data_IF_310551177700
#
_entry.id   IF_310551177700
#
_cell.length_a   1.000
_cell.length_b   1.000
_cell.length_c   1.000
_cell.angle_alpha   90.00
_cell.angle_beta   90.00
_cell.angle_gamma   90.00
#
_symmetry.space_group_name_H-M   'P 1'
#
loop_
_entity.id
_entity.type
_entity.pdbx_description
1 polymer ?
#
# COMPACT_ATOMS: atom_id res chain seq x y z
N UNK A 1 6.32 -17.71 2.38
CA UNK A 1 6.91 -17.96 1.67
C UNK A 1 7.77 -18.30 0.67
N UNK A 2 8.31 -19.35 -0.20
CA UNK A 2 9.80 -19.35 -0.92
C UNK A 2 9.24 -18.29 -2.18
N UNK A 3 9.75 -17.18 -2.36
CA UNK A 3 9.75 -16.67 -3.82
C UNK A 3 10.64 -17.26 -5.06
N UNK A 4 9.76 -17.58 -5.91
CA UNK A 4 9.99 -18.64 -6.91
C UNK A 4 10.64 -18.03 -8.38
N UNK A 5 10.01 -16.76 -8.48
CA UNK A 5 10.79 -15.55 -9.14
C UNK A 5 10.19 -13.93 -8.80
N UNK A 6 10.30 -13.47 -10.37
CA UNK A 6 10.29 -12.37 -10.04
C UNK A 6 10.02 -11.75 -11.15
N UNK A 7 8.96 -10.84 -12.11
CA UNK A 7 8.43 -10.62 -13.44
C UNK A 7 8.47 -9.13 -13.28
N UNK A 8 9.09 -8.44 -13.99
CA UNK A 8 9.34 -6.72 -13.83
C UNK A 8 8.70 -5.98 -15.42
N UNK A 9 7.60 -4.99 -14.94
CA UNK A 9 7.79 -4.28 -16.50
C UNK A 9 8.70 -3.35 -16.31
N UNK A 10 8.62 -2.62 -17.44
CA UNK A 10 9.78 -1.71 -17.47
C UNK A 10 8.88 -0.31 -17.26
N UNK A 11 8.48 0.10 -17.98
CA UNK A 11 7.61 1.80 -18.07
C UNK A 11 7.02 2.16 -17.54
N UNK A 12 7.67 3.34 -16.90
CA UNK A 12 6.57 3.71 -15.82
C UNK A 12 7.08 2.88 -14.00
N UNK A 13 7.35 1.14 -14.15
CA UNK A 13 7.90 0.30 -13.61
C UNK A 13 9.54 0.61 -13.11
N UNK A 14 10.32 0.26 -13.92
CA UNK A 14 11.63 0.03 -13.48
C UNK A 14 11.89 1.82 -13.67
N UNK A 15 11.58 2.25 -15.20
CA UNK A 15 12.26 3.59 -15.53
C UNK A 15 10.99 4.84 -15.63
N UNK A 16 11.17 5.77 -15.50
CA UNK A 16 10.12 6.84 -15.40
C UNK A 16 10.25 7.25 -16.64
N UNK A 17 8.64 6.50 -17.48
CA UNK A 17 8.98 6.61 -19.15
C UNK A 17 7.76 6.99 -19.59
N UNK A 18 6.76 7.27 -18.54
CA UNK A 18 5.38 7.78 -18.95
C UNK A 18 4.91 8.93 -19.50
N UNK A 19 5.87 10.07 -19.18
CA UNK A 19 6.13 11.10 -19.43
C UNK A 19 6.73 10.81 -20.59
N UNK A 20 7.51 10.13 -21.26
CA UNK A 20 8.19 10.41 -22.42
C UNK A 20 7.25 9.82 -23.60
N UNK A 21 6.30 8.28 -22.92
CA UNK A 21 5.43 7.89 -23.71
C UNK A 21 3.96 8.93 -24.64
N UNK A 22 3.66 9.87 -23.81
CA UNK A 22 2.75 10.80 -24.01
C UNK A 22 3.55 11.66 -24.75
N UNK A 23 5.20 12.44 -24.36
CA UNK A 23 5.51 13.24 -25.85
C UNK A 23 5.81 12.78 -26.63
N UNK A 24 6.19 11.30 -27.10
CA UNK A 24 6.51 10.76 -28.20
C UNK A 24 4.47 10.30 -28.84
N UNK A 25 3.89 10.02 -28.34
CA UNK A 25 2.74 10.06 -29.82
C UNK A 25 2.33 11.06 -30.02
N UNK A 26 2.11 12.71 -28.99
CA UNK A 26 2.61 14.01 -29.31
C UNK A 26 3.58 14.11 -30.39
N UNK A 27 4.73 13.96 -30.83
CA UNK A 27 5.83 13.81 -31.64
C UNK A 27 5.64 13.21 -32.52
N UNK A 28 4.85 12.06 -32.86
CA UNK A 28 4.71 11.22 -33.84
C UNK A 28 3.23 11.70 -34.67
N UNK A 29 2.36 12.96 -34.33
CA UNK A 29 1.29 14.04 -34.70
C UNK A 29 2.16 15.21 -35.56
N UNK A 30 3.28 15.56 -34.75
CA UNK A 30 4.43 16.59 -35.01
C UNK A 30 5.11 16.11 -36.33
N UNK A 31 5.30 15.44 -35.73
CA UNK A 31 6.00 14.38 -36.77
C UNK A 31 5.35 14.64 -38.36
N UNK A 32 4.56 13.89 -38.44
CA UNK A 32 3.65 13.85 -39.95
C UNK A 32 3.08 15.16 -40.11
N UNK A 33 2.88 16.28 -39.54
CA UNK A 33 2.95 17.67 -39.78
C UNK A 33 1.28 17.89 -39.46
N UNK A 34 0.69 16.82 -38.33
CA UNK A 34 -0.75 16.54 -37.79
C UNK A 34 -0.51 17.72 -36.54
N UNK A 35 -2.18 17.66 -35.60
CA UNK A 35 -1.96 18.09 -34.23
C UNK A 35 -3.25 16.65 -33.66
N UNK A 36 -2.43 16.16 -32.92
CA UNK A 36 -3.19 15.28 -31.93
C UNK A 36 -4.35 15.16 -31.27
N UNK A 37 -5.39 14.38 -31.77
CA UNK A 37 -6.65 14.45 -31.17
C UNK A 37 -6.65 14.77 -29.43
N UNK A 38 -7.45 15.54 -28.88
CA UNK A 38 -8.07 15.39 -27.60
C UNK A 38 -8.10 13.84 -27.24
N UNK A 39 -7.54 13.47 -26.15
CA UNK A 39 -7.88 12.10 -25.67
C UNK A 39 -7.33 10.73 -26.40
N UNK A 40 -6.54 10.83 -27.54
CA UNK A 40 -5.87 10.21 -28.73
C UNK A 40 -4.99 9.13 -27.40
N UNK A 41 -4.02 9.43 -26.62
CA UNK A 41 -3.09 8.84 -26.16
C UNK A 41 -3.70 7.71 -25.07
N UNK A 42 -4.60 8.19 -24.27
CA UNK A 42 -5.43 7.34 -23.61
C UNK A 42 -6.64 6.65 -24.28
N UNK A 43 -6.76 6.46 -25.61
CA UNK A 43 -7.23 5.41 -26.38
C UNK A 43 -6.35 4.43 -26.69
N UNK A 44 -4.95 4.75 -27.04
CA UNK A 44 -4.21 3.88 -27.69
C UNK A 44 -2.71 3.65 -26.69
N UNK A 45 -2.71 3.83 -25.50
CA UNK A 45 -1.66 3.40 -24.08
C UNK A 45 -1.66 1.99 -24.32
N UNK A 46 -3.17 1.49 -24.04
CA UNK A 46 -3.09 0.37 -23.64
C UNK A 46 -2.98 -0.51 -24.81
N UNK A 47 -2.70 -0.47 -26.36
CA UNK A 47 -2.28 -1.35 -27.12
C UNK A 47 -1.22 -1.35 -27.40
N UNK A 48 -0.78 -2.29 -28.44
CA UNK A 48 0.64 -2.67 -28.66
C UNK A 48 1.03 -1.33 -29.62
N UNK A 49 2.72 -1.35 -29.44
CA UNK A 49 3.08 -0.24 -30.61
C UNK A 49 2.61 -0.39 -32.19
N UNK A 50 2.62 -1.81 -32.30
CA UNK A 50 1.99 -2.04 -33.85
C UNK A 50 0.46 -1.45 -34.10
N UNK A 51 -0.47 -1.87 -32.97
CA UNK A 51 -1.59 -1.64 -33.48
C UNK A 51 -1.77 0.23 -32.99
N UNK A 52 -1.04 0.63 -32.36
CA UNK A 52 -1.06 2.12 -32.35
C UNK A 52 -0.64 2.83 -33.41
N UNK A 53 0.52 2.49 -34.16
CA UNK A 53 1.15 3.20 -35.63
C UNK A 53 0.30 2.64 -36.95
N UNK A 54 -0.21 1.39 -36.35
CA UNK A 54 -1.42 0.91 -37.44
C UNK A 54 -2.78 2.05 -37.66
N UNK A 55 -2.99 2.26 -36.00
CA UNK A 55 -4.15 3.21 -36.08
C UNK A 55 -4.02 4.67 -36.89
N UNK A 56 -2.66 5.17 -36.78
CA UNK A 56 -1.31 6.38 -37.19
C UNK A 56 -1.85 6.56 -38.19
N UNK A 57 -1.64 4.76 -39.26
CA UNK A 57 -1.51 5.25 -40.81
C UNK A 57 -2.86 4.93 -41.40
N UNK A 58 -3.53 4.36 -40.22
CA UNK A 58 -4.98 4.05 -41.30
C UNK A 58 -6.67 5.22 -40.94
N UNK A 59 -5.60 6.14 -39.99
CA UNK A 59 -6.90 6.83 -39.39
C UNK A 59 -6.08 8.56 -39.78
N UNK A 60 -4.90 8.39 -39.82
CA UNK A 60 -4.23 10.34 -40.47
C UNK A 60 -3.64 9.90 -41.28
N UNK A 61 -3.22 8.59 -42.03
CA UNK A 61 -2.41 8.42 -43.26
C UNK A 61 -1.02 9.09 -43.20
N UNK A 62 -0.69 8.74 -42.09
CA UNK A 62 1.11 9.05 -42.00
C UNK A 62 1.87 7.83 -42.09
N UNK A 63 2.90 8.26 -42.97
CA UNK A 63 4.53 7.19 -43.09
C UNK A 63 3.55 6.75 -44.46
N UNK A 64 4.29 5.87 -45.10
CA UNK A 64 4.39 5.17 -46.25
C UNK A 64 3.15 3.50 -45.81
N UNK A 65 3.46 3.14 -44.87
CA UNK A 65 3.25 2.54 -44.21
C UNK A 65 2.87 2.58 -42.70
N UNK A 66 2.24 1.50 -42.11
CA UNK A 66 2.29 1.81 -40.64
C UNK A 66 3.33 1.12 -40.06
N UNK A 67 4.32 0.02 -40.71
CA UNK A 67 5.85 -0.27 -40.68
C UNK A 67 6.53 0.70 -40.59
N UNK A 68 6.55 1.62 -41.46
CA UNK A 68 7.30 3.02 -41.41
C UNK A 68 6.89 3.78 -40.43
N UNK A 69 6.00 4.07 -40.00
CA UNK A 69 5.72 5.08 -38.88
C UNK A 69 6.19 4.04 -37.48
N UNK A 70 6.17 2.98 -37.47
CA UNK A 70 6.38 2.06 -36.00
C UNK A 70 8.66 2.34 -36.21
N UNK A 71 8.71 1.78 -37.45
CA UNK A 71 9.98 2.35 -37.60
C UNK A 71 10.89 3.68 -36.78
N UNK A 72 9.82 4.95 -37.32
CA UNK A 72 10.26 6.02 -36.95
C UNK A 72 9.83 5.64 -35.14
N UNK A 73 8.69 6.00 -34.69
CA UNK A 73 8.27 5.86 -33.16
C UNK A 73 9.58 4.95 -32.41
N UNK A 74 10.04 3.63 -33.33
CA UNK A 74 10.90 3.16 -32.43
C UNK A 74 12.44 3.65 -32.81
N UNK A 75 13.03 4.42 -33.77
CA UNK A 75 13.30 5.33 -33.43
C UNK A 75 13.99 6.43 -32.66
N UNK A 76 13.05 7.13 -32.01
CA UNK A 76 12.84 7.84 -31.38
C UNK A 76 12.56 7.67 -29.79
N UNK A 77 11.78 6.12 -29.71
CA UNK A 77 11.92 5.77 -28.45
C UNK A 77 13.11 5.29 -27.96
N UNK A 78 14.29 4.44 -28.81
CA UNK A 78 15.48 4.20 -28.52
C UNK A 78 16.22 5.26 -27.84
N UNK A 79 16.32 6.80 -29.21
CA UNK A 79 16.96 7.64 -28.60
C UNK A 79 16.77 8.56 -27.12
N UNK A 80 15.44 8.22 -26.66
CA UNK A 80 15.22 8.98 -25.77
C UNK A 80 14.91 7.79 -24.11
N UNK A 81 15.46 6.47 -24.48
CA UNK A 81 15.75 5.61 -23.60
C UNK A 81 17.29 5.82 -23.14
N UNK A 82 18.10 6.14 -24.28
CA UNK A 82 19.44 6.40 -24.19
C UNK A 82 19.84 7.58 -23.16
N UNK A 83 19.22 8.38 -23.37
CA UNK A 83 19.76 9.63 -23.27
C UNK A 83 18.49 10.97 -22.22
N UNK A 84 17.80 10.23 -22.08
CA UNK A 84 16.55 10.91 -21.49
C UNK A 84 15.98 11.27 -20.21
N UNK A 85 15.78 9.53 -20.00
CA UNK A 85 14.76 8.37 -19.22
C UNK A 85 15.90 8.01 -17.68
N UNK A 86 15.01 8.34 -16.97
CA UNK A 86 15.65 8.08 -15.61
C UNK A 86 14.89 6.69 -14.87
N UNK A 87 15.61 6.10 -14.36
CA UNK A 87 15.28 4.79 -13.24
C UNK A 87 14.85 5.55 -12.15
N UNK A 88 13.54 4.44 -11.56
CA UNK A 88 12.68 5.03 -10.21
C UNK A 88 13.66 5.05 -9.37
N UNK A 89 13.94 6.01 -8.41
CA UNK A 89 15.12 5.81 -7.08
C UNK A 89 14.43 4.29 -6.38
N UNK A 90 15.52 3.70 -6.22
CA UNK A 90 15.26 2.54 -4.86
C UNK A 90 15.04 1.12 -6.20
N UNK A 91 14.89 1.35 -7.56
CA UNK A 91 15.00 0.35 -8.25
C UNK A 91 16.02 -1.19 -8.51
N UNK A 92 16.98 -0.29 -8.10
CA UNK A 92 18.02 -0.82 -8.69
C UNK A 92 18.17 -1.98 -6.92
N UNK A 93 18.27 -1.40 -5.92
CA UNK A 93 18.21 -1.36 -4.85
C UNK A 93 17.93 -2.90 -4.22
N UNK A 94 16.37 -2.88 -5.04
CA UNK A 94 15.38 -4.23 -5.07
C UNK A 94 16.24 -4.53 -6.29
N UNK A 95 16.47 -4.69 -7.19
CA UNK A 95 17.15 -5.72 -8.34
C UNK A 95 18.03 -6.26 -7.18
N UNK A 96 19.13 -5.72 -6.65
CA UNK A 96 20.61 -6.15 -6.09
C UNK A 96 19.91 -6.84 -4.77
N UNK A 97 18.68 -6.82 -4.11
CA UNK A 97 18.23 -7.49 -2.82
C UNK A 97 17.71 -8.78 -3.58
N UNK A 98 16.99 -8.65 -4.44
CA UNK A 98 16.55 -10.05 -5.08
C UNK A 98 17.53 -11.27 -5.72
N UNK A 99 18.12 -10.04 -6.46
CA UNK A 99 19.59 -11.39 -6.88
C UNK A 99 20.27 -11.98 -6.12
N UNK A 100 20.62 -11.15 -5.16
CA UNK A 100 21.73 -11.29 -4.05
C UNK A 100 20.88 -12.47 -3.18
N UNK A 101 19.93 -12.87 -3.56
CA UNK A 101 19.14 -14.00 -2.33
C UNK A 101 18.88 -14.88 -3.76
N UNK A 102 19.25 -14.95 -5.07
CA UNK A 102 19.34 -15.72 -6.28
C UNK A 102 17.52 -16.08 -6.66
N UNK A 103 17.07 -15.00 -6.60
CA UNK A 103 16.04 -14.82 -7.02
C UNK A 103 15.95 -14.86 -8.76
N UNK A 104 15.11 -15.98 -9.52
CA UNK A 104 15.60 -15.37 -11.01
C UNK A 104 14.39 -14.08 -11.15
N UNK A 105 14.82 -13.12 -12.27
CA UNK A 105 14.15 -12.22 -12.42
C UNK A 105 14.17 -12.03 -13.96
N UNK A 106 13.05 -11.99 -14.32
CA UNK A 106 12.59 -11.61 -16.12
C UNK A 106 11.83 -10.21 -16.20
N UNK A 107 11.91 -9.86 -17.13
CA UNK A 107 11.36 -8.35 -18.05
C UNK A 107 10.07 -9.03 -18.79
N UNK A 108 8.74 -8.13 -18.48
CA UNK A 108 7.44 -8.63 -19.45
C UNK A 108 7.21 -6.99 -19.88
N UNK A 109 6.88 -6.84 -20.83
CA UNK A 109 6.86 -5.45 -21.28
C UNK A 109 5.77 -5.26 -22.32
N UNK A 110 4.70 -4.37 -22.76
CA UNK A 110 4.55 -3.55 -24.06
C UNK A 110 5.10 -3.17 -25.05
N UNK A 111 6.33 -2.55 -24.67
CA UNK A 111 7.34 -2.34 -25.75
C UNK A 111 8.33 -3.19 -25.99
N UNK A 112 8.58 -3.38 -27.97
CA UNK A 112 9.36 -4.09 -27.78
C UNK A 112 10.57 -4.36 -27.36
N UNK A 113 10.96 -5.61 -27.17
CA UNK A 113 12.46 -5.90 -26.33
C UNK A 113 13.60 -5.46 -27.14
N UNK A 114 13.73 -4.63 -28.44
CA UNK A 114 15.04 -4.48 -29.25
C UNK A 114 14.83 -2.44 -28.57
N UNK A 115 13.79 -2.21 -28.10
CA UNK A 115 13.46 -0.86 -27.67
C UNK A 115 13.88 -0.32 -26.24
N UNK A 116 13.66 -1.08 -25.24
CA UNK A 116 13.00 -1.25 -24.26
C UNK A 116 14.78 -1.90 -23.61
N UNK A 117 15.74 -2.82 -24.40
CA UNK A 117 16.73 -2.99 -23.99
C UNK A 117 17.80 -2.55 -23.94
N UNK A 118 17.43 -0.93 -24.66
CA UNK A 118 17.98 0.27 -24.70
C UNK A 118 18.15 1.09 -23.06
N UNK A 119 17.13 1.55 -22.72
CA UNK A 119 16.73 1.79 -21.34
C UNK A 119 17.71 1.09 -20.53
N UNK A 120 17.71 -0.65 -20.04
CA UNK A 120 18.09 -1.25 -19.81
C UNK A 120 19.73 -1.77 -19.45
N UNK A 121 19.82 -1.40 -20.85
CA UNK A 121 21.88 -1.29 -21.13
C UNK A 121 22.27 -0.14 -20.65
N UNK A 122 21.70 1.95 -20.30
CA UNK A 122 21.91 2.85 -20.46
C UNK A 122 21.88 2.97 -19.08
N UNK A 123 21.20 2.07 -17.90
CA UNK A 123 20.99 1.81 -16.25
C UNK A 123 21.88 1.05 -16.38
N UNK A 124 22.39 0.16 -17.09
CA UNK A 124 23.39 -1.00 -16.65
C UNK A 124 22.54 -2.33 -15.64
N UNK A 125 21.36 -3.05 -16.01
CA UNK A 125 20.28 -3.36 -15.38
C UNK A 125 20.26 -4.86 -15.77
N UNK A 126 21.02 -4.75 -17.27
CA UNK A 126 20.59 -6.01 -17.90
C UNK A 126 21.49 -7.14 -17.55
N UNK A 127 22.19 -6.96 -16.14
CA UNK A 127 22.92 -8.22 -16.27
C UNK A 127 22.09 -9.00 -14.71
N UNK A 128 20.80 -8.06 -14.34
CA UNK A 128 19.84 -8.49 -13.16
C UNK A 128 18.95 -9.71 -14.03
N UNK A 129 18.44 -9.61 -15.34
CA UNK A 129 17.74 -10.20 -15.73
C UNK A 129 17.82 -11.25 -16.81
N UNK A 130 17.34 -12.75 -16.15
CA UNK A 130 17.61 -13.91 -16.60
C UNK A 130 17.20 -13.83 -18.64
N UNK A 131 16.22 -13.60 -18.70
CA UNK A 131 15.67 -13.45 -20.11
C UNK A 131 14.28 -11.73 -20.17
N UNK A 132 14.10 -11.68 -20.96
CA UNK A 132 13.11 -10.27 -21.27
C UNK A 132 12.29 -10.88 -22.43
N UNK A 133 10.55 -10.25 -22.42
CA UNK A 133 9.94 -10.65 -22.95
C UNK A 133 9.08 -9.75 -23.48
N UNK A 134 8.50 -9.41 -24.77
CA UNK A 134 7.75 -8.05 -25.18
C UNK A 134 6.43 -9.04 -25.60
N UNK A 135 5.35 -8.38 -25.32
CA UNK A 135 3.84 -8.39 -25.95
C UNK A 135 4.26 -9.10 -27.31
N UNK A 136 5.12 -8.70 -27.72
CA UNK A 136 5.29 -8.76 -30.12
C UNK A 136 5.98 -10.55 -29.67
N UNK A 137 6.71 -11.08 -28.68
CA UNK A 137 6.78 -12.36 -28.61
C UNK A 137 5.62 -12.92 -28.32
N UNK A 138 4.65 -12.53 -27.96
CA UNK A 138 3.54 -13.63 -27.60
C UNK A 138 2.12 -13.34 -28.28
N UNK A 139 2.70 -12.90 -29.73
CA UNK A 139 1.80 -12.84 -31.01
C UNK A 139 0.76 -11.39 -30.57
N UNK A 140 1.21 -10.72 -30.02
CA UNK A 140 1.19 -9.34 -30.23
C UNK A 140 0.06 -8.44 -29.60
N UNK A 141 -0.66 -9.33 -28.77
CA UNK A 141 -1.98 -9.20 -27.33
C UNK A 141 -1.38 -8.71 -26.48
N UNK A 142 -2.03 -7.02 -26.60
CA UNK A 142 -1.77 -6.48 -24.99
C UNK A 142 -1.78 -7.26 -23.72
N UNK A 143 -1.59 -6.61 -22.67
CA UNK A 143 -1.65 -6.74 -21.35
C UNK A 143 -2.65 -6.81 -20.78
N UNK A 144 -4.00 -6.84 -21.21
CA UNK A 144 -5.42 -7.29 -21.00
C UNK A 144 -5.23 -8.78 -21.15
N UNK A 145 -4.27 -9.57 -21.80
CA UNK A 145 -4.58 -10.75 -21.77
C UNK A 145 -3.40 -11.21 -20.81
N UNK A 146 -3.01 -12.31 -20.44
CA UNK A 146 -1.71 -12.59 -19.49
C UNK A 146 -0.83 -13.45 -20.49
N UNK A 147 -0.74 -13.58 -21.75
CA UNK A 147 0.24 -14.21 -22.41
C UNK A 147 1.40 -13.99 -22.40
N UNK A 148 2.03 -12.43 -22.14
CA UNK A 148 3.02 -12.29 -21.67
C UNK A 148 3.92 -12.20 -20.58
N UNK A 149 2.91 -12.50 -19.28
CA UNK A 149 2.77 -12.72 -18.26
C UNK A 149 3.54 -14.25 -17.72
N UNK A 150 2.54 -15.06 -18.71
CA UNK A 150 2.94 -16.15 -19.14
C UNK A 150 3.86 -17.01 -19.36
N UNK A 151 4.40 -16.01 -20.18
CA UNK A 151 5.66 -16.18 -21.16
C UNK A 151 7.06 -16.16 -19.77
N UNK A 152 7.08 -15.19 -19.24
CA UNK A 152 7.97 -14.51 -18.74
C UNK A 152 8.06 -16.03 -17.07
N UNK A 153 7.01 -16.48 -17.04
CA UNK A 153 6.62 -17.08 -16.19
C UNK A 153 7.66 -18.48 -16.55
N UNK A 154 6.92 -19.03 -17.81
CA UNK A 154 7.72 -19.98 -18.99
C UNK A 154 9.53 -19.73 -18.46
N UNK A 155 9.99 -18.77 -18.68
CA UNK A 155 11.08 -18.15 -18.68
C UNK A 155 11.65 -17.89 -17.79
N UNK A 156 11.17 -17.71 -16.52
CA UNK A 156 11.42 -18.04 -14.97
C UNK A 156 11.70 -19.54 -15.31
N UNK A 157 11.84 -20.61 -15.67
CA UNK A 157 11.87 -22.23 -15.87
C UNK A 157 10.68 -22.85 -14.82
N UNK A 158 9.28 -21.96 -15.02
CA UNK A 158 8.48 -22.43 -13.64
C UNK A 158 7.24 -22.95 -14.65
N UNK A 159 6.43 -23.47 -14.62
CA UNK A 159 5.42 -23.97 -15.09
C UNK A 159 4.32 -23.20 -14.96
N UNK A 160 4.22 -22.60 -15.74
CA UNK A 160 2.98 -21.36 -16.30
C UNK A 160 1.66 -22.01 -15.73
N UNK A 161 1.30 -22.89 -16.53
CA UNK A 161 -0.32 -23.64 -15.76
C UNK A 161 -0.06 -24.28 -14.08
N UNK A 162 0.79 -24.36 -13.69
CA UNK A 162 0.50 -24.82 -12.11
C UNK A 162 0.52 -23.24 -11.63
N UNK A 163 -1.02 -23.27 -11.02
CA UNK A 163 -1.14 -22.54 -9.91
C UNK A 163 -0.57 -22.04 -8.38
N UNK A 164 -0.12 -22.84 -8.26
CA UNK A 164 1.11 -22.52 -7.14
C UNK A 164 2.56 -22.33 -7.67
N UNK A 165 3.27 -22.42 -8.34
CA UNK A 165 4.10 -21.82 -8.93
C UNK A 165 4.11 -20.59 -9.18
N UNK A 166 2.71 -20.04 -9.88
CA UNK A 166 2.09 -18.84 -10.22
C UNK A 166 2.31 -17.89 -8.93
N UNK A 167 1.56 -18.37 -7.94
CA UNK A 167 1.32 -17.65 -6.58
C UNK A 167 2.56 -17.76 -5.58
N UNK A 168 3.91 -18.30 -6.63
CA UNK A 168 5.51 -18.11 -5.87
C UNK A 168 6.20 -16.63 -6.93
N UNK A 169 5.43 -16.39 -7.81
CA UNK A 169 6.13 -15.34 -8.19
C UNK A 169 5.36 -13.73 -8.46
N UNK A 170 6.45 -13.07 -8.20
CA UNK A 170 5.81 -11.38 -7.96
C UNK A 170 6.30 -10.84 -9.43
N UNK A 171 5.08 -10.29 -9.50
CA UNK A 171 4.87 -9.67 -10.67
C UNK A 171 4.74 -7.90 -10.32
N UNK A 172 5.64 -7.06 -10.83
CA UNK A 172 5.97 -5.39 -10.70
C UNK A 172 5.08 -4.77 -11.62
N UNK A 173 4.53 -3.92 -11.25
CA UNK A 173 3.66 -3.33 -12.52
C UNK A 173 3.03 -2.16 -12.04
N UNK A 174 2.92 -0.88 -12.70
CA UNK A 174 1.97 0.32 -12.96
C UNK A 174 0.64 0.69 -13.06
N UNK A 175 0.63 -0.07 -14.07
CA UNK A 175 -0.57 -0.20 -15.48
C UNK A 175 -1.55 -1.07 -14.94
N UNK A 176 -3.06 -0.35 -14.67
CA UNK A 176 -3.96 -0.73 -13.96
C UNK A 176 -4.52 -1.98 -14.68
N UNK A 177 -4.28 -2.37 -15.96
CA UNK A 177 -5.03 -3.22 -16.64
C UNK A 177 -3.51 -4.54 -16.58
N UNK A 178 -1.80 -3.62 -16.06
CA UNK A 178 -1.34 -5.28 -16.01
C UNK A 178 -1.51 -5.49 -14.61
N UNK A 179 -1.54 -4.92 -13.65
CA UNK A 179 -1.65 -5.41 -12.44
C UNK A 179 -3.47 -6.28 -11.85
N UNK A 180 -4.00 -5.98 -13.15
CA UNK A 180 -5.19 -6.63 -12.99
C UNK A 180 -5.38 -8.17 -13.91
N UNK A 181 -4.60 -7.91 -14.56
CA UNK A 181 -4.16 -9.14 -15.66
C UNK A 181 -3.01 -10.53 -14.31
N UNK A 182 -2.22 -9.58 -13.74
CA UNK A 182 -1.21 -10.22 -13.18
C UNK A 182 -2.10 -11.24 -12.18
N UNK A 183 -3.24 -10.32 -11.00
CA UNK A 183 -3.56 -10.77 -10.51
C UNK A 183 -4.78 -12.28 -10.82
N UNK A 184 -5.61 -12.06 -11.81
CA UNK A 184 -6.50 -13.21 -12.51
C UNK A 184 -5.67 -14.08 -12.96
N UNK A 185 -4.54 -13.82 -13.70
CA UNK A 185 -3.68 -14.87 -13.48
C UNK A 185 -3.23 -15.58 -12.74
N UNK A 186 -3.04 -15.14 -10.83
CA UNK A 186 -2.63 -16.08 -10.39
C UNK A 186 -1.01 -15.69 -9.68
N UNK A 187 -0.98 -14.53 -10.09
CA UNK A 187 0.81 -13.93 -9.47
C UNK A 187 0.53 -13.15 -8.08
N UNK A 188 1.61 -13.25 -7.86
CA UNK A 188 1.30 -11.66 -6.14
C UNK A 188 1.75 -10.73 -7.55
N UNK A 189 1.17 -9.70 -6.63
CA UNK A 189 0.95 -8.35 -8.18
C UNK A 189 1.76 -7.27 -6.73
N UNK A 190 2.57 -6.59 -7.22
CA UNK A 190 3.10 -5.48 -7.09
C UNK A 190 2.63 -4.51 -7.40
N UNK A 191 2.03 -3.54 -6.89
CA UNK A 191 1.75 -2.36 -7.46
C UNK A 191 2.05 -1.22 -7.15
N UNK A 192 2.81 -0.95 -8.38
CA UNK A 192 3.46 0.59 -8.11
C UNK A 192 3.09 1.81 -8.72
N UNK A 193 2.48 2.68 -7.74
CA UNK A 193 1.98 3.81 -8.13
C UNK A 193 2.26 5.17 -8.13
N UNK A 194 2.74 6.45 -8.98
CA UNK A 194 3.19 7.25 -8.64
C UNK A 194 2.47 8.12 -9.31
N UNK A 195 2.31 9.29 -9.03
CA UNK A 195 1.61 10.90 -8.83
C UNK A 195 1.72 11.66 -10.19
N UNK A 196 2.62 10.78 -11.19
CA UNK A 196 2.51 12.09 -12.34
C UNK A 196 1.79 11.59 -13.80
N UNK A 197 2.10 10.73 -13.54
CA UNK A 197 1.07 10.01 -14.96
C UNK A 197 -0.17 9.70 -15.22
N UNK A 198 -0.74 10.24 -14.16
CA UNK A 198 -2.47 10.53 -14.06
C UNK A 198 -3.42 9.19 -13.90
N UNK A 199 -2.54 8.13 -13.17
CA UNK A 199 -3.77 7.10 -13.04
C UNK A 199 -4.10 7.00 -11.58
N UNK A 200 -5.33 6.47 -11.41
CA UNK A 200 -5.63 6.49 -9.93
C UNK A 200 -5.84 5.09 -9.59
N UNK A 201 -5.66 5.43 -8.14
CA UNK A 201 -5.42 4.15 -6.87
C UNK A 201 -6.38 2.69 -7.01
N UNK A 202 -7.56 3.90 -7.14
CA UNK A 202 -8.86 2.54 -7.12
C UNK A 202 -8.64 1.66 -8.48
N UNK A 203 -8.31 2.02 -9.22
CA UNK A 203 -8.06 1.26 -10.75
C UNK A 203 -7.15 0.37 -10.28
N UNK A 204 -5.76 0.43 -9.22
CA UNK A 204 -4.54 -0.57 -8.94
C UNK A 204 -4.71 -0.95 -7.68
N UNK A 205 -5.29 -0.24 -6.89
CA UNK A 205 -4.82 -1.12 -5.10
C UNK A 205 -5.70 -2.70 -4.98
N UNK A 206 -7.12 -2.58 -5.61
CA UNK A 206 -7.70 -3.56 -5.28
C UNK A 206 -6.88 -4.43 -6.11
N UNK A 207 -5.83 -4.97 -7.04
CA UNK A 207 -5.51 -5.94 -7.55
C UNK A 207 -4.17 -6.39 -7.26
N UNK A 208 -3.64 -5.87 -5.99
CA UNK A 208 -2.15 -5.62 -5.47
C UNK A 208 -2.08 -6.41 -3.93
N UNK A 209 -1.29 -7.54 -4.09
CA UNK A 209 -0.99 -7.81 -3.00
C UNK A 209 0.05 -6.88 -1.75
N UNK A 210 1.04 -6.24 -2.52
CA UNK A 210 1.33 -4.76 -2.02
C UNK A 210 1.15 -3.70 -2.91
N UNK A 211 1.25 -2.56 -2.07
CA UNK A 211 0.47 -1.58 -2.90
C UNK A 211 1.86 -0.43 -2.26
N UNK A 212 2.28 0.00 -3.35
CA UNK A 212 3.14 1.53 -2.65
C UNK A 212 3.20 2.67 -3.88
N UNK A 213 3.98 3.38 -2.98
CA UNK A 213 4.23 4.71 -3.85
C UNK A 213 5.73 4.72 -4.59
N UNK A 214 6.69 3.43 -4.30
CA UNK A 214 7.99 4.04 -5.01
C UNK A 214 8.27 2.49 -3.93
N UNK A 215 9.80 2.68 -4.84
CA UNK A 215 10.98 1.13 -3.91
C UNK A 215 11.08 1.39 -2.68
N UNK A 216 11.09 2.68 -2.06
CA UNK A 216 11.56 3.40 -1.06
C UNK A 216 10.59 1.91 0.12
N UNK A 217 9.47 2.05 -0.07
CA UNK A 217 8.87 1.30 0.39
C UNK A 217 8.73 -0.31 0.32
N UNK A 218 9.54 -1.03 -0.71
CA UNK A 218 9.74 -2.10 -0.84
C UNK A 218 11.42 -2.81 -0.51
N UNK A 219 11.26 -4.54 -0.10
CA UNK A 219 12.06 -4.59 0.18
C UNK A 219 12.24 -6.63 0.22
N UNK A 220 12.86 -7.05 -0.32
CA UNK A 220 13.05 -8.48 -0.06
C UNK A 220 12.12 -9.15 1.06
N UNK A 221 12.46 -8.47 2.54
CA UNK A 221 11.87 -8.72 3.36
C UNK A 221 10.87 -8.35 3.47
N UNK A 222 10.18 -7.45 3.26
CA UNK A 222 8.29 -7.26 3.05
C UNK A 222 7.80 -8.16 1.76
N UNK A 223 8.66 -8.37 0.92
CA UNK A 223 7.82 -9.66 -0.21
C UNK A 223 7.96 -10.89 0.65
N UNK A 224 8.63 -11.31 1.32
CA UNK A 224 8.81 -12.40 2.23
C UNK A 224 7.73 -12.75 2.89
N UNK A 225 7.53 -11.60 4.02
CA UNK A 225 6.77 -11.26 5.05
C UNK A 225 5.28 -11.76 4.47
N UNK A 226 5.37 -11.40 3.12
CA UNK A 226 3.70 -11.31 2.46
C UNK A 226 3.26 -13.18 2.50
N UNK A 227 2.93 -13.49 3.04
CA UNK A 227 1.76 -14.56 2.98
C UNK A 227 0.44 -14.36 2.69
N UNK A 228 -0.13 -14.65 1.60
CA UNK A 228 -0.89 -14.75 0.71
C UNK A 228 -2.26 -15.03 2.18
N UNK A 229 -2.93 -14.23 1.63
CA UNK A 229 -4.48 -14.15 2.33
C UNK A 229 -5.07 -16.04 2.15
N UNK A 230 -5.08 -16.40 3.20
CA UNK A 230 -5.93 -17.72 2.80
C UNK A 230 -7.07 -17.66 1.85
N UNK A 231 -7.16 -18.43 0.83
CA UNK A 231 -8.59 -18.12 0.08
C UNK A 231 -9.96 -18.00 0.75
N UNK A 232 -10.43 -16.96 0.54
CA UNK A 232 -11.02 -15.73 1.48
C UNK A 232 -11.76 -17.15 2.57
N UNK A 233 -11.95 -16.98 3.49
CA UNK A 233 -12.42 -17.76 4.35
C UNK A 233 -13.98 -17.51 4.55
N UNK A 234 -15.02 -18.29 3.82
CA UNK A 234 -16.31 -17.69 4.15
C UNK A 234 -16.71 -16.27 4.96
N UNK A 235 -17.59 -15.03 4.40
CA UNK A 235 -17.57 -14.23 5.24
C UNK A 235 -17.96 -14.65 7.23
N UNK A 236 -18.27 -15.54 6.83
CA UNK A 236 -19.39 -16.49 7.98
C UNK A 236 -18.12 -17.03 8.72
N UNK A 237 -17.27 -17.74 8.64
CA UNK A 237 -16.39 -17.83 9.11
C UNK A 237 -14.91 -17.18 10.02
N UNK A 238 -15.02 -16.21 9.15
CA UNK A 238 -13.91 -14.89 9.56
C UNK A 238 -14.53 -14.31 10.63
N UNK A 239 -16.01 -14.28 10.39
CA UNK A 239 -16.53 -13.58 11.74
C UNK A 239 -16.64 -14.61 12.87
N UNK A 240 -16.43 -15.77 12.69
CA UNK A 240 -16.43 -16.67 13.88
C UNK A 240 -14.73 -16.75 14.49
N UNK A 241 -13.78 -16.46 13.55
CA UNK A 241 -12.89 -16.53 14.22
C UNK A 241 -12.25 -15.35 15.26
N UNK A 242 -11.43 -16.46 16.43
CA UNK A 242 -11.29 -14.75 17.42
C UNK A 242 -10.37 -13.46 17.30
N UNK A 243 -10.90 -12.54 16.95
CA UNK A 243 -9.64 -11.17 16.72
C UNK A 243 -8.53 -11.21 17.05
N UNK A 244 -7.30 -11.28 15.91
CA UNK A 244 -6.23 -10.75 16.64
C UNK A 244 -6.41 -9.44 17.29
N UNK A 245 -5.60 -9.70 18.65
CA UNK A 245 -5.27 -8.08 19.08
C UNK A 245 -3.69 -7.79 19.13
N UNK A 246 -3.99 -6.19 18.19
CA UNK A 246 -2.45 -5.97 17.95
C UNK A 246 -2.00 -4.68 18.41
N UNK A 247 -1.31 -4.57 18.88
CA UNK A 247 -1.08 -3.64 19.70
C UNK A 247 0.40 -2.63 18.85
N UNK A 248 0.20 -1.69 18.34
CA UNK A 248 0.87 -0.75 18.10
C UNK A 248 1.27 0.42 19.16
N UNK A 249 2.44 0.40 18.83
CA UNK A 249 3.55 1.29 19.94
C UNK A 249 4.20 2.31 18.77
N UNK A 250 3.47 3.65 18.88
CA UNK A 250 4.51 4.82 18.29
C UNK A 250 4.95 5.63 19.12
N UNK A 251 6.01 6.45 18.38
CA UNK A 251 7.35 7.28 18.57
C UNK A 251 6.63 8.80 19.48
N UNK A 252 5.37 8.97 19.94
CA UNK A 252 5.34 10.45 20.67
C UNK A 252 6.35 10.97 21.65
N UNK A 253 6.62 11.99 21.24
CA UNK A 253 7.46 12.36 22.70
C UNK A 253 6.88 12.94 24.07
N UNK A 254 5.60 12.26 24.06
CA UNK A 254 4.71 12.37 25.18
C UNK A 254 4.54 11.11 25.97
N UNK A 255 5.16 10.24 25.35
CA UNK A 255 4.91 8.73 25.39
C UNK A 255 4.09 8.68 26.87
N UNK A 256 2.63 7.51 26.71
CA UNK A 256 2.21 6.54 27.66
C UNK A 256 3.21 6.07 28.75
N UNK A 257 2.68 5.48 29.89
CA UNK A 257 3.55 5.44 31.25
C UNK A 257 3.83 3.90 30.48
N UNK A 258 5.20 3.61 31.37
CA UNK A 258 5.37 1.95 30.83
C UNK A 258 4.90 1.08 31.88
N UNK A 259 4.09 1.30 32.45
CA UNK A 259 2.94 0.13 32.96
C UNK A 259 1.91 0.18 32.44
N UNK A 260 1.29 1.25 31.42
CA UNK A 260 0.37 1.39 30.74
C UNK A 260 0.98 0.76 29.30
N UNK A 261 1.74 1.10 29.23
CA UNK A 261 2.47 -0.04 27.70
C UNK A 261 2.78 -1.38 27.70
N UNK A 262 3.29 -1.91 29.18
CA UNK A 262 3.32 -3.35 29.81
C UNK A 262 2.07 -3.93 29.90
N UNK A 263 1.31 -3.20 30.18
CA UNK A 263 -0.43 -3.90 30.32
C UNK A 263 -0.94 -4.21 29.03
N UNK A 264 -0.92 -3.44 28.09
CA UNK A 264 -1.69 -3.41 26.72
C UNK A 264 -0.79 -4.39 25.65
N UNK A 265 0.79 -4.42 26.10
CA UNK A 265 1.72 -5.67 25.36
C UNK A 265 1.13 -6.60 25.86
N UNK A 266 1.10 -7.43 27.11
CA UNK A 266 0.45 -8.34 27.99
C UNK A 266 -0.94 -9.17 27.56
N UNK A 267 -2.12 -8.38 27.11
CA UNK A 267 -2.67 -8.69 26.45
C UNK A 267 -2.88 -9.11 24.68
N UNK A 268 -1.55 -8.41 24.40
CA UNK A 268 -1.69 -8.27 22.94
C UNK A 268 -1.03 -9.58 22.53
N UNK A 269 -1.75 -10.36 20.72
CA UNK A 269 -1.08 -11.51 20.56
C UNK A 269 -0.41 -11.28 19.21
N UNK A 270 -0.07 -9.57 19.28
CA UNK A 270 1.45 -9.21 18.37
C UNK A 270 1.79 -7.66 18.59
N UNK A 271 2.59 -7.36 18.58
CA UNK A 271 3.84 -6.02 19.02
C UNK A 271 3.64 -5.27 18.06
N UNK A 272 4.03 -4.09 17.78
CA UNK A 272 4.32 -3.50 16.47
C UNK A 272 4.80 -1.98 17.36
N UNK A 273 6.51 -1.97 17.23
CA UNK A 273 7.04 -0.80 17.47
C UNK A 273 7.48 -0.12 16.32
N UNK A 274 6.85 1.08 16.29
CA UNK A 274 7.14 1.80 15.37
C UNK A 274 8.40 2.89 15.68
N UNK A 275 9.49 2.92 14.93
CA UNK A 275 10.41 4.26 15.06
C UNK A 275 10.41 4.32 16.68
N UNK A 276 10.43 5.55 16.93
CA UNK A 276 10.79 5.53 18.54
C UNK A 276 10.09 5.13 20.01
N UNK A 277 8.64 4.40 19.21
CA UNK A 277 8.03 3.58 19.96
C UNK A 277 8.84 1.94 20.50
N UNK A 278 9.84 2.06 19.97
CA UNK A 278 11.12 0.69 20.72
C UNK A 278 11.52 1.79 21.74
N UNK A 279 11.73 2.32 21.88
CA UNK A 279 11.98 3.31 23.41
C UNK A 279 10.78 2.62 24.51
N UNK A 280 9.97 3.58 24.35
CA UNK A 280 8.41 3.37 25.19
C UNK A 280 8.22 1.42 25.40
N UNK A 281 8.63 0.44 24.03
CA UNK A 281 8.34 -0.59 24.61
C UNK A 281 10.15 -1.34 25.53
N UNK A 282 10.79 -0.21 25.46
CA UNK A 282 12.16 -0.95 25.95
C UNK A 282 12.05 -0.55 27.88
N UNK A 283 11.60 0.77 27.65
CA UNK A 283 11.15 1.35 29.10
C UNK A 283 10.51 0.16 29.83
N UNK A 284 8.89 -0.23 29.04
CA UNK A 284 8.22 -1.48 29.38
C UNK A 284 8.16 -2.65 29.89
N UNK A 285 10.06 -3.00 29.39
CA UNK A 285 10.28 -4.40 29.27
C UNK A 285 9.41 -5.14 28.30
N UNK A 286 8.72 -4.90 27.54
CA UNK A 286 7.90 -5.59 26.87
C UNK A 286 8.53 -5.79 25.12
N UNK A 287 8.63 -6.87 24.87
CA UNK A 287 9.63 -7.09 23.87
C UNK A 287 8.39 -7.02 22.26
N UNK A 288 8.91 -6.69 20.82
CA UNK A 288 8.31 -6.15 20.13
C UNK A 288 8.26 -7.55 19.74
N UNK A 289 6.94 -8.02 18.55
CA UNK A 289 7.09 -8.81 17.31
C UNK A 289 8.07 -8.30 16.17
N UNK A 290 7.56 -6.85 15.48
CA UNK A 290 8.45 -6.19 14.67
C UNK A 290 8.71 -4.95 15.35
N UNK A 291 9.79 -4.60 14.34
CA UNK A 291 10.19 -3.63 14.61
C UNK A 291 10.45 -2.78 12.91
N UNK A 292 9.42 -1.67 12.83
CA UNK A 292 9.19 -0.75 11.53
C UNK A 292 9.87 0.34 12.04
N UNK A 293 10.40 0.62 10.46
CA UNK A 293 10.24 2.53 10.15
C UNK A 293 12.09 2.31 9.95
N UNK A 294 12.44 3.87 9.53
CA UNK A 294 13.82 4.24 9.13
C UNK A 294 14.49 4.48 10.26
N UNK A 295 14.47 4.57 11.47
CA UNK A 295 14.65 4.33 12.62
C UNK A 295 15.88 6.09 12.84
N UNK A 296 15.08 6.66 12.50
CA UNK A 296 15.95 8.03 12.46
C UNK A 296 15.45 8.86 13.76
N UNK A 297 14.52 8.75 14.26
CA UNK A 297 14.17 9.41 15.70
C UNK A 297 13.81 8.79 17.33
N UNK A 298 14.13 7.24 16.91
CA UNK A 298 14.95 6.35 17.90
C UNK A 298 16.04 6.25 18.09
N UNK A 299 16.80 6.05 19.80
CA UNK A 299 18.21 5.94 19.87
C UNK A 299 18.65 4.72 19.33
N UNK A 300 19.52 4.78 19.26
CA UNK A 300 20.63 3.82 18.66
C UNK A 300 20.54 2.82 20.10
N UNK A 301 20.53 3.00 20.89
CA UNK A 301 20.04 1.65 22.56
C UNK A 301 19.09 0.79 21.75
N UNK A 302 17.88 1.61 21.95
CA UNK A 302 16.30 1.48 21.40
C UNK A 302 16.30 0.32 20.61
N UNK A 303 16.98 1.21 19.13
CA UNK A 303 17.00 0.48 18.02
C UNK A 303 17.84 -0.88 18.08
N UNK A 304 18.43 -0.58 18.67
CA UNK A 304 19.63 -2.12 18.59
C UNK A 304 19.12 -3.14 19.38
N UNK A 305 17.81 -2.83 20.86
CA UNK A 305 17.59 -3.73 21.43
C UNK A 305 15.77 -3.89 20.59
N UNK A 306 15.43 -3.47 20.05
CA UNK A 306 13.96 -3.62 19.06
C UNK A 306 14.64 -4.70 18.50
N UNK A 307 15.64 -4.76 17.74
CA UNK A 307 16.12 -5.27 16.36
C UNK A 307 16.80 -7.09 16.95
N UNK A 308 17.21 -6.77 18.42
CA UNK A 308 17.59 -8.05 18.74
C UNK A 308 16.44 -8.53 19.52
N UNK A 309 15.15 -8.47 19.66
CA UNK A 309 14.08 -9.09 19.98
C UNK A 309 12.75 -9.52 18.94
N UNK A 310 12.30 -8.36 18.38
CA UNK A 310 11.87 -8.61 17.67
C UNK A 310 11.89 -9.60 16.35
N UNK A 311 11.15 -10.36 15.95
CA UNK A 311 11.59 -11.42 14.71
C UNK A 311 11.54 -11.04 13.48
N UNK A 312 11.01 -9.63 13.65
CA UNK A 312 10.99 -9.02 12.13
C UNK A 312 11.92 -7.59 11.88
N UNK A 313 12.46 -7.01 11.43
CA UNK A 313 12.97 -5.54 11.59
C UNK A 313 12.59 -5.14 9.84
N UNK A 314 11.76 -4.01 9.62
CA UNK A 314 11.33 -3.74 8.70
C UNK A 314 11.44 -2.61 8.02
N UNK A 315 12.86 -2.21 7.60
CA UNK A 315 13.17 -1.23 7.53
C UNK A 315 12.95 -0.38 6.14
N UNK A 316 12.20 0.81 6.41
CA UNK A 316 12.21 2.17 5.15
C UNK A 316 13.31 3.06 5.06
N UNK A 317 13.48 3.82 3.86
CA UNK A 317 14.26 5.10 4.33
C UNK A 317 13.12 6.28 4.79
N UNK A 318 14.64 7.11 5.30
CA UNK A 318 13.60 8.24 5.36
C UNK A 318 12.71 9.11 4.74
N UNK A 319 13.31 9.10 3.67
CA UNK A 319 12.67 9.84 2.09
C UNK A 319 11.30 9.33 1.61
N UNK A 320 10.20 8.85 2.28
CA UNK A 320 8.92 8.17 1.91
C UNK A 320 7.77 8.98 2.15
N UNK A 321 6.83 8.69 1.27
CA UNK A 321 5.19 9.27 1.40
C UNK A 321 4.60 9.22 2.82
N UNK A 322 4.82 7.50 2.93
CA UNK A 322 4.09 7.15 4.44
C UNK A 322 4.67 7.87 5.47
N UNK A 323 4.28 7.87 6.85
CA UNK A 323 4.62 8.19 8.28
C UNK A 323 4.97 6.54 8.74
N UNK A 324 5.53 6.37 9.54
CA UNK A 324 6.26 4.91 10.08
C UNK A 324 4.86 4.60 10.80
N UNK A 325 4.08 5.20 11.52
CA UNK A 325 2.94 4.77 11.90
C UNK A 325 1.84 4.00 10.89
N UNK A 326 1.86 4.41 9.73
CA UNK A 326 0.95 4.27 8.91
C UNK A 326 1.53 2.27 8.02
N UNK A 327 2.98 2.77 8.33
CA UNK A 327 3.80 1.29 7.88
C UNK A 327 3.52 0.37 8.79
N UNK A 328 3.33 0.88 10.09
CA UNK A 328 3.13 -0.28 11.04
C UNK A 328 1.40 -0.77 11.55
N UNK A 329 0.54 -0.23 10.95
CA UNK A 329 -0.52 -0.25 10.68
C UNK A 329 -1.08 -0.90 9.35
N UNK A 330 -0.41 -0.97 8.48
CA UNK A 330 0.24 -2.15 7.70
C UNK A 330 0.66 -3.58 7.93
N UNK A 331 1.64 -3.17 8.70
CA UNK A 331 2.43 -4.62 9.20
C UNK A 331 0.99 -4.99 10.46
N UNK A 332 0.31 -4.39 10.98
CA UNK A 332 -0.89 -5.49 11.68
C UNK A 332 -1.42 -5.59 10.56
N UNK A 333 -2.31 -4.64 9.94
CA UNK A 333 -2.86 -5.59 8.64
C UNK A 333 -2.54 -7.04 8.04
N UNK A 334 -1.44 -6.61 7.58
CA UNK A 334 -0.77 -7.78 7.09
C UNK A 334 -0.76 -9.22 8.10
N UNK A 335 -0.38 -8.96 9.51
CA UNK A 335 -0.63 -9.92 10.35
C UNK A 335 -1.40 -10.54 10.55
N UNK A 336 -2.47 -9.97 10.53
CA UNK A 336 -4.05 -10.01 10.87
C UNK A 336 -4.07 -10.94 9.31
N UNK A 337 -4.17 -10.87 8.74
CA UNK A 337 -4.30 -11.40 7.19
C UNK A 337 -3.77 -12.64 6.81
N UNK A 338 -2.26 -12.67 7.19
CA UNK A 338 -1.47 -13.75 7.07
C UNK A 338 -2.08 -14.97 8.27
N UNK A 339 -2.55 -14.31 9.58
CA UNK A 339 -3.53 -15.63 10.19
C UNK A 339 -4.76 -15.78 10.06
N UNK A 340 -5.36 -15.18 9.19
CA UNK A 340 -6.95 -15.01 8.80
C UNK A 340 -7.50 -14.67 9.49
N UNK A 341 -7.20 -13.90 10.66
CA UNK A 341 -8.29 -13.70 11.57
C UNK A 341 -8.15 -12.17 11.56
N UNK A 342 -9.56 -11.84 11.71
CA UNK A 342 -10.05 -10.21 12.07
C UNK A 342 -8.97 -9.33 12.48
N UNK A 343 -9.02 -8.07 12.51
CA UNK A 343 -7.82 -7.43 13.52
C UNK A 343 -8.66 -6.68 14.65
N UNK A 344 -8.01 -6.44 15.18
CA UNK A 344 -7.99 -5.21 16.48
C UNK A 344 -7.16 -4.55 16.78
N UNK A 345 -6.98 -3.07 16.95
CA UNK A 345 -5.90 -2.41 16.74
C UNK A 345 -6.25 -1.84 17.87
N UNK A 346 -5.05 -1.81 18.92
CA UNK A 346 -5.08 -0.73 20.06
C UNK A 346 -3.65 0.14 19.78
N UNK A 347 -3.83 1.34 19.79
CA UNK A 347 -2.65 1.94 19.73
C UNK A 347 -1.93 3.08 21.02
N UNK A 348 -1.15 2.98 21.30
CA UNK A 348 -0.21 3.87 22.34
C UNK A 348 0.57 4.56 22.39
N UNK A 349 1.01 5.81 22.63
CA UNK A 349 2.20 6.51 22.65
C UNK A 349 1.48 7.20 20.98
N UNK A 350 0.86 7.96 21.13
CA UNK A 350 0.43 8.56 19.75
C UNK A 350 -0.12 9.81 19.96
N UNK A 351 -0.26 10.38 20.68
CA UNK A 351 -1.09 11.54 20.79
C UNK A 351 -0.59 13.01 21.16
N UNK A 352 0.56 12.90 21.71
CA UNK A 352 1.37 13.55 22.56
C UNK A 352 2.44 14.40 21.04
N UNK A 353 3.13 15.68 21.53
CA UNK A 353 3.75 16.94 20.61
C UNK A 353 3.19 17.44 19.93
N UNK A 354 3.03 16.96 18.46
CA UNK A 354 2.71 17.80 17.16
C UNK A 354 1.04 17.28 17.10
N UNK A 355 0.38 18.87 17.01
CA UNK A 355 -0.97 18.72 17.18
C UNK A 355 -1.78 17.94 15.94
N UNK A 356 -0.73 18.43 14.39
CA UNK A 356 -1.03 17.99 13.49
C UNK A 356 -0.80 16.55 13.12
N UNK A 357 0.11 15.90 13.70
CA UNK A 357 0.30 14.44 13.79
C UNK A 357 -0.69 14.24 14.62
N UNK A 358 -1.32 14.66 15.71
CA UNK A 358 -2.54 13.54 16.16
C UNK A 358 -3.58 13.83 15.80
N UNK A 359 -3.91 14.66 14.89
CA UNK A 359 -5.20 14.47 13.80
C UNK A 359 -4.66 13.45 12.69
N UNK A 360 -3.67 13.45 12.26
CA UNK A 360 -3.04 12.26 11.45
C UNK A 360 -3.21 11.20 11.86
N UNK A 361 -3.31 10.57 12.61
CA UNK A 361 -3.34 9.57 13.72
C UNK A 361 -4.58 9.52 13.83
N UNK A 362 -5.41 9.69 14.17
CA UNK A 362 -7.17 9.97 14.25
C UNK A 362 -7.81 8.94 13.03
N UNK A 363 -6.70 10.54 12.03
CA UNK A 363 -7.61 9.83 10.43
C UNK A 363 -7.20 8.45 10.26
N UNK A 364 -5.50 8.17 10.13
CA UNK A 364 -5.38 6.63 9.74
C UNK A 364 -5.54 5.58 10.89
N UNK A 365 -6.10 6.30 11.94
CA UNK A 365 -6.59 4.81 13.00
C UNK A 365 -8.37 4.60 12.40
N UNK A 366 -9.25 5.83 12.02
CA UNK A 366 -10.16 5.62 11.30
C UNK A 366 -9.99 4.66 10.05
N UNK A 367 -9.23 4.62 8.97
CA UNK A 367 -9.16 4.28 7.60
C UNK A 367 -9.04 2.98 7.99
N UNK A 368 -7.90 2.37 9.06
CA UNK A 368 -7.36 1.54 9.00
C UNK A 368 -8.60 -0.01 8.89
N UNK A 369 -7.74 -1.16 8.49
CA UNK A 369 -8.62 -1.88 7.89
C UNK A 369 -9.06 -3.11 9.06
N UNK A 370 -9.33 -2.37 10.25
CA UNK A 370 -9.53 -3.45 11.38
C UNK A 370 -10.97 -3.38 11.97
N UNK A 371 -11.64 -4.49 12.44
CA UNK A 371 -12.68 -4.73 13.03
C UNK A 371 -12.79 -3.22 14.16
N UNK A 372 -11.96 -3.22 14.84
CA UNK A 372 -11.94 -2.06 15.82
C UNK A 372 -10.45 -1.34 15.87
N UNK A 373 -10.58 -0.26 16.66
CA UNK A 373 -9.52 0.22 16.43
C UNK A 373 -9.76 1.75 17.85
N UNK A 374 -8.93 1.14 18.72
CA UNK A 374 -8.79 1.71 19.51
C UNK A 374 -7.25 2.99 19.56
N UNK A 375 -7.48 3.82 20.70
CA UNK A 375 -5.61 4.45 21.27
C UNK A 375 -6.49 4.55 22.82
N UNK A 376 -5.30 4.09 23.33
CA UNK A 376 -5.18 3.90 24.73
C UNK A 376 -3.66 4.92 25.18
N UNK A 377 -4.27 5.91 25.94
CA UNK A 377 -2.94 6.70 26.70
C UNK A 377 -3.18 6.54 27.78
N UNK A 378 -2.46 7.49 28.98
CA UNK A 378 -2.80 7.28 29.97
C UNK A 378 -3.71 8.40 30.95
N UNK A 379 -4.11 9.70 29.61
CA UNK A 379 -4.99 10.40 30.36
C UNK A 379 -6.32 10.23 29.93
N UNK A 380 -6.24 9.32 28.36
CA UNK A 380 -7.74 9.30 28.28
C UNK A 380 -7.65 7.53 27.19
N UNK A 381 -8.87 7.64 26.65
CA UNK A 381 -9.32 6.30 25.74
C UNK A 381 -10.04 6.95 24.51
N UNK A 382 -9.70 6.30 23.29
CA UNK A 382 -9.73 6.73 22.04
C UNK A 382 -10.93 5.79 21.42
N UNK A 383 -11.80 5.33 20.77
CA UNK A 383 -12.40 4.51 19.94
C UNK A 383 -13.18 4.98 18.52
N UNK A 384 -12.89 4.28 17.89
CA UNK A 384 -13.28 4.84 16.45
C UNK A 384 -14.53 3.67 15.95
N UNK A 385 -15.67 4.36 16.39
CA UNK A 385 -16.98 3.79 16.07
C UNK A 385 -17.17 4.17 14.44
N UNK A 386 -17.82 2.85 13.85
CA UNK A 386 -18.42 3.11 12.46
C UNK A 386 -19.12 1.75 12.44
N UNK A 387 -20.42 1.64 11.57
CA UNK A 387 -21.39 0.64 11.32
C UNK A 387 -20.78 -0.86 10.61
N UNK A 388 -19.74 -0.65 9.80
CA UNK A 388 -18.72 -1.90 9.71
C UNK A 388 -17.92 -2.69 10.51
N UNK A 389 -17.60 -2.72 11.65
CA UNK A 389 -17.47 -2.89 12.35
C UNK A 389 -17.15 -2.78 14.14
N UNK A 390 -16.53 -1.71 14.89
CA UNK A 390 -17.51 -1.78 16.37
C UNK A 390 -18.31 -0.54 16.61
N UNK A 391 -19.48 -0.51 16.10
CA UNK A 391 -20.71 0.41 15.94
C UNK A 391 -21.20 1.37 17.45
N UNK A 392 -20.62 0.57 18.56
CA UNK A 392 -21.17 1.28 19.45
C UNK A 392 -20.15 0.63 20.92
N UNK A 393 -19.81 1.70 21.75
CA UNK A 393 -19.09 2.18 23.03
C UNK A 393 -20.09 1.84 23.92
N UNK A 394 -19.80 0.94 25.08
CA UNK A 394 -20.31 0.83 26.22
C UNK A 394 -19.40 1.14 27.51
N UNK A 395 -19.72 2.04 28.19
CA UNK A 395 -19.42 2.27 29.21
C UNK A 395 -19.45 1.57 30.54
N UNK A 396 -18.42 1.37 31.19
CA UNK A 396 -18.52 1.12 33.07
C UNK A 396 -19.08 1.89 33.88
N UNK A 397 -19.04 1.49 35.01
CA UNK A 397 -19.16 2.50 36.06
C UNK A 397 -18.28 3.19 36.48
N UNK A 398 -16.76 2.77 36.39
CA UNK A 398 -15.16 3.81 36.17
C UNK A 398 -15.79 4.86 35.39
N UNK A 399 -16.39 5.22 34.75
CA UNK A 399 -16.47 6.06 33.10
C UNK A 399 -17.38 7.35 34.02
N UNK A 400 -18.43 6.84 34.96
CA UNK A 400 -19.58 7.67 35.41
C UNK A 400 -18.79 8.71 36.34
N UNK A 401 -19.09 10.59 35.91
CA UNK A 401 -18.84 11.99 36.45
C UNK A 401 -17.24 11.79 35.46
N UNK A 402 -17.02 11.13 34.32
CA UNK A 402 -15.94 11.84 33.70
C UNK A 402 -16.04 12.23 32.37
N UNK A 403 -15.64 12.94 31.35
CA UNK A 403 -15.83 13.44 30.62
C UNK A 403 -15.53 12.67 29.33
N UNK A 404 -16.62 12.69 28.54
CA UNK A 404 -16.89 11.94 27.32
C UNK A 404 -16.67 13.35 26.21
N UNK A 405 -15.69 13.38 24.77
CA UNK A 405 -16.43 13.69 23.65
C UNK A 405 -16.36 13.22 22.24
N UNK A 406 -17.04 13.62 21.28
CA UNK A 406 -17.37 12.49 20.33
C UNK A 406 -17.18 13.84 19.16
N UNK A 407 -16.64 13.34 18.17
CA UNK A 407 -15.91 14.09 16.84
C UNK A 407 -16.25 13.22 15.69
N UNK A 408 -17.10 13.46 14.88
CA UNK A 408 -16.99 13.02 13.36
C UNK A 408 -16.27 13.19 13.05
N UNK A 409 -15.02 12.23 12.50
CA UNK A 409 -13.76 11.71 11.66
C UNK A 409 -14.78 11.39 10.04
N UNK A 410 -15.36 10.89 9.25
CA UNK A 410 -16.42 11.05 8.05
C UNK A 410 -17.57 11.90 7.90
N UNK A 411 -18.00 12.25 6.92
CA UNK A 411 -18.53 12.69 6.36
C UNK A 411 -19.76 12.02 6.47
N UNK A 412 -21.07 12.66 6.77
CA UNK A 412 -22.41 11.30 6.71
C UNK A 412 -22.84 11.27 8.30
N UNK A 413 -21.82 11.28 9.18
CA UNK A 413 -21.63 10.62 10.60
C UNK A 413 -22.93 11.08 11.08
N UNK A 414 -23.52 9.69 11.73
CA UNK A 414 -24.75 10.46 12.39
C UNK A 414 -25.29 9.28 13.42
N UNK A 415 -25.18 9.90 15.07
CA UNK A 415 -24.67 8.77 16.02
C UNK A 415 -26.26 9.05 17.34
N UNK A 416 -25.78 8.52 18.07
CA UNK A 416 -26.50 8.15 19.91
C UNK A 416 -25.66 8.45 20.48
N UNK A 417 -26.16 9.23 21.74
CA UNK A 417 -25.62 9.47 23.21
C UNK A 417 -26.36 9.08 24.15
N UNK A 418 -26.60 8.02 24.63
CA UNK A 418 -27.52 7.40 25.72
C UNK A 418 -26.78 7.72 27.12
N UNK A 419 -27.61 7.93 28.40
CA UNK A 419 -26.87 8.01 29.58
C UNK A 419 -25.08 8.55 29.54
N UNK A 420 -25.45 10.33 29.09
CA UNK A 420 -24.95 11.12 28.80
C UNK A 420 -25.64 12.58 29.70
N UNK A 421 -24.72 13.17 30.10
CA UNK A 421 -25.23 14.58 30.31
C UNK A 421 -26.45 15.52 29.36
N UNK A 422 -25.18 15.54 28.18
CA UNK A 422 -26.28 16.04 26.91
C UNK A 422 -26.60 14.50 26.30
N UNK A 423 -28.00 13.96 26.20
CA UNK A 423 -28.03 13.10 25.67
C UNK A 423 -28.66 13.24 23.94
N UNK A 424 -28.04 12.64 22.67
CA UNK A 424 -28.23 12.66 21.54
C UNK A 424 -28.60 11.64 20.84
N UNK A 425 -30.14 11.67 19.79
CA UNK A 425 -31.27 10.60 19.36
C UNK A 425 -30.49 10.55 17.94
N UNK A 426 -29.89 9.99 17.39
CA UNK A 426 -30.46 9.95 15.71
C UNK A 426 -29.81 11.06 14.72
N UNK A 427 -28.51 11.83 15.98
CA UNK A 427 -28.35 13.04 15.26
C UNK A 427 -27.20 13.27 14.45
N UNK A 428 -27.52 13.81 13.52
CA UNK A 428 -26.28 13.78 12.50
C UNK A 428 -25.33 14.92 12.65
N UNK A 429 -23.97 14.71 12.80
CA UNK A 429 -22.93 15.82 13.56
C UNK A 429 -22.17 15.83 11.71
N UNK A 430 -22.22 16.94 11.68
CA UNK A 430 -20.63 17.72 10.57
C UNK A 430 -18.96 16.99 11.06
N UNK A 431 -18.72 17.24 10.03
CA UNK A 431 -17.33 17.03 10.24
C UNK A 431 -16.29 17.52 10.85
N UNK A 432 -15.69 17.03 11.89
CA UNK A 432 -15.00 18.10 13.22
C UNK A 432 -15.39 18.84 13.50
N UNK A 433 -16.92 19.01 13.76
CA UNK A 433 -17.92 19.88 14.28
C UNK A 433 -17.69 20.11 16.01
N UNK A 434 -18.34 20.68 16.87
CA UNK A 434 -18.12 20.65 18.15
C UNK A 434 -19.46 20.33 18.77
N UNK A 435 -20.24 19.68 18.27
CA UNK A 435 -21.61 19.01 18.63
C UNK A 435 -21.35 18.14 19.68
N UNK A 436 -20.58 17.06 19.90
CA UNK A 436 -20.26 15.97 21.08
C UNK A 436 -19.12 16.02 22.02
N UNK A 437 -18.65 17.73 22.23
CA UNK A 437 -17.30 17.83 22.37
C UNK A 437 -17.93 18.38 24.33
N UNK A 438 -17.16 18.01 25.56
CA UNK A 438 -17.17 18.09 26.41
C UNK A 438 -18.34 17.59 27.20
N UNK A 439 -18.52 16.21 26.87
CA UNK A 439 -20.31 15.69 27.39
C UNK A 439 -19.27 14.81 28.65
N UNK A 440 -20.58 14.56 29.59
CA UNK A 440 -20.40 13.63 30.99
C UNK A 440 -20.93 12.54 30.71
N UNK A 441 -20.30 11.52 31.09
CA UNK A 441 -21.07 10.42 31.74
C UNK A 441 -22.01 10.63 32.76
N UNK A 442 -23.19 9.80 33.05
CA UNK A 442 -23.71 10.32 34.46
C UNK A 442 -24.29 9.12 35.06
N UNK A 443 -24.48 8.12 33.97
CA UNK A 443 -24.68 6.70 34.41
C UNK A 443 -24.09 5.36 33.61
N UNK A 444 -23.92 4.78 34.79
CA UNK A 444 -23.60 2.91 34.43
C UNK A 444 -24.15 2.72 32.82
N UNK A 445 -23.54 2.25 32.35
CA UNK A 445 -23.67 1.70 30.92
C UNK A 445 -23.94 2.70 29.90
N UNK A 446 -23.51 3.49 29.91
CA UNK A 446 -23.76 4.79 29.42
C UNK A 446 -23.25 4.38 27.49
N UNK A 447 -24.11 4.64 26.73
CA UNK A 447 -23.59 4.29 25.78
C UNK A 447 -23.17 5.37 24.60
N UNK A 448 -22.24 5.05 23.39
CA UNK A 448 -21.93 6.16 21.99
C UNK A 448 -22.58 5.06 21.22
N UNK A 449 -23.21 5.38 20.22
CA UNK A 449 -23.77 4.75 18.77
C UNK A 449 -23.37 5.64 17.72
N UNK A 450 -22.89 5.13 16.66
CA UNK A 450 -22.66 5.02 15.39
C UNK A 450 -23.28 4.69 14.48
N UNK A 451 -24.43 5.17 13.69
CA UNK A 451 -25.57 4.60 12.70
C UNK A 451 -25.04 4.55 11.04
N UNK A 452 -23.96 5.53 11.07
CA UNK A 452 -23.64 5.55 9.70
C UNK A 452 -22.14 6.66 10.10
N UNK A 453 -21.18 6.79 8.65
CA UNK A 453 -19.92 7.36 9.15
C UNK A 453 -19.02 6.45 10.20
N UNK A 454 -18.12 7.54 10.35
CA UNK A 454 -17.35 7.38 11.72
C UNK A 454 -16.91 8.47 12.71
N UNK A 455 -17.18 7.87 13.88
CA UNK A 455 -16.94 8.95 15.11
C UNK A 455 -15.52 8.51 15.58
N UNK A 456 -15.12 9.37 16.49
CA UNK A 456 -13.96 9.34 17.42
C UNK A 456 -14.51 9.18 18.75
N UNK A 457 -15.07 8.86 19.40
CA UNK A 457 -15.93 9.06 20.60
C UNK A 457 -14.06 8.81 21.74
N UNK A 458 -13.66 9.45 23.01
CA UNK A 458 -12.97 10.18 23.85
C UNK A 458 -13.66 9.83 25.35
N UNK A 459 -12.84 9.26 26.12
CA UNK A 459 -13.52 8.90 27.61
C UNK A 459 -11.94 9.65 28.17
N UNK A 460 -11.93 11.07 28.48
CA UNK A 460 -10.86 11.46 29.67
C UNK A 460 -10.83 10.82 30.76
N UNK A 461 -9.67 10.72 31.16
CA UNK A 461 -9.82 9.85 32.58
C UNK A 461 -9.70 10.91 33.98
#
# INVERSE_FOLDING_TARGET
MDILGAIFDVDGTIVDSMGMWAATTEWVFTHYGAAMPDGFFERVEPLSLKEMCRIDHEEFGFGDSADDVYEAVCAHVRDCYAHEIQMFPGARELLEELAAAGIPMVVASSTPVREFTVALEAHGLSGFFRDTVSTEDVGGRDKEFPDVYLEACRRLGLDADDPEQRAGVWVFEDAPFGVQTSHKAGFRVVGLMNDHDGRREEDVRPYCDVYVHGYAELSLALLRDYEAPAAPARAADVRAAEPLQVLVVDGSPEASSPDLVRALADEADYVVAVDRGAEALLAAEAAPDVFVGDADSVSAQAAAWARAHARTDIRFPAEKYATDLALGLDCAAHEASRRGRPLTITLTCASGGRPDHFLAVVGLLSSAPAASAHMVEDGFELRILRPEGEAAWQMGEDAVGRTFSAVAVAPGTRIDLCGMQWPLENKPMGLLDDLGISNVVVAAGARATCHAGALAAFLIR
#
